data_IF_063051857417
#
_entry.id   IF_063051857417
#
_cell.length_a   1.000
_cell.length_b   1.000
_cell.length_c   1.000
_cell.angle_alpha   90.00
_cell.angle_beta   90.00
_cell.angle_gamma   90.00
#
_symmetry.space_group_name_H-M   'P 1'
#
loop_
_entity.id
_entity.type
_entity.pdbx_description
1 polymer ?
#
# COMPACT_ATOMS: atom_id res chain seq x y z
N UNK A 1 -18.08 5.94 3.69
CA UNK A 1 -18.72 6.48 1.84
C UNK A 1 -18.70 7.56 1.61
N UNK A 2 -18.86 8.16 2.80
CA UNK A 2 -19.50 10.27 2.67
C UNK A 2 -17.80 10.19 2.01
N UNK A 3 -16.74 10.17 2.66
CA UNK A 3 -15.29 10.70 2.20
C UNK A 3 -14.87 10.04 1.00
N UNK A 4 -15.08 9.06 0.74
CA UNK A 4 -14.38 8.11 -1.00
C UNK A 4 -15.62 8.86 -2.48
N UNK A 5 -16.74 9.23 -2.22
CA UNK A 5 -17.31 9.69 -3.13
C UNK A 5 -16.89 11.25 -2.95
N UNK A 6 -17.10 12.12 -2.31
CA UNK A 6 -16.49 13.01 -2.09
C UNK A 6 -15.04 13.66 -2.93
N UNK A 7 -14.08 12.86 -2.77
CA UNK A 7 -12.53 12.66 -2.80
C UNK A 7 -12.20 12.69 -4.51
N UNK A 8 -13.82 11.30 -5.03
CA UNK A 8 -13.90 11.20 -6.58
C UNK A 8 -14.69 12.42 -7.31
N UNK A 9 -15.05 12.93 -6.59
CA UNK A 9 -15.99 14.22 -6.82
C UNK A 9 -14.88 15.50 -7.52
N UNK A 10 -14.35 15.44 -6.39
CA UNK A 10 -13.09 16.70 -6.12
C UNK A 10 -12.16 16.27 -7.24
N UNK A 11 -11.62 15.13 -7.21
CA UNK A 11 -10.69 14.66 -7.81
C UNK A 11 -11.37 15.12 -9.54
N UNK A 12 -12.21 14.46 -9.82
CA UNK A 12 -13.08 14.94 -11.28
C UNK A 12 -12.85 16.33 -11.72
N UNK A 13 -13.18 16.88 -10.53
CA UNK A 13 -13.47 18.66 -10.98
C UNK A 13 -11.98 19.27 -11.51
N UNK A 14 -10.94 18.58 -11.09
CA UNK A 14 -9.53 19.09 -11.30
C UNK A 14 -8.98 18.12 -12.28
N UNK A 15 -9.89 17.38 -13.24
CA UNK A 15 -9.48 16.54 -13.96
C UNK A 15 -8.92 15.21 -13.84
N UNK A 16 -8.51 14.88 -12.50
CA UNK A 16 -8.56 13.91 -12.39
C UNK A 16 -8.86 12.16 -12.12
N UNK A 17 -8.49 10.98 -12.77
CA UNK A 17 -9.23 10.25 -12.61
C UNK A 17 -9.04 8.97 -11.38
N UNK A 18 -10.04 8.34 -10.78
CA UNK A 18 -9.52 7.44 -9.37
C UNK A 18 -9.51 6.46 -10.32
N UNK A 19 -8.14 4.94 -10.19
CA UNK A 19 -8.27 4.32 -11.02
C UNK A 19 -9.03 2.86 -9.78
N UNK A 20 -10.13 2.45 -10.41
CA UNK A 20 -10.86 1.54 -9.01
C UNK A 20 -9.98 -0.23 -8.89
N UNK A 21 -8.80 -0.03 -10.08
CA UNK A 21 -8.36 -1.75 -9.89
C UNK A 21 -7.29 -1.45 -9.67
N UNK A 22 -6.46 0.03 -9.23
CA UNK A 22 -5.47 -0.16 -8.65
C UNK A 22 -5.34 0.50 -6.93
N UNK A 23 -6.86 1.11 -6.44
CA UNK A 23 -7.02 1.48 -5.37
C UNK A 23 -7.49 0.07 -4.55
N UNK A 24 -6.77 0.13 -3.52
CA UNK A 24 -6.97 -0.67 -2.19
C UNK A 24 -7.14 0.16 -0.99
N UNK A 25 -8.54 -0.55 0.05
CA UNK A 25 -8.53 -0.14 1.32
C UNK A 25 -7.27 -0.54 2.32
N UNK A 26 -6.56 -0.17 2.59
CA UNK A 26 -5.22 -0.72 3.79
C UNK A 26 -6.39 0.17 5.29
N UNK A 27 -6.55 -1.18 6.40
CA UNK A 27 -6.95 -0.57 7.81
C UNK A 27 -5.79 -0.65 8.47
N UNK A 28 -5.51 0.38 9.27
CA UNK A 28 -5.13 0.99 10.37
C UNK A 28 -5.60 0.81 11.69
N UNK A 29 -4.75 -0.02 12.66
CA UNK A 29 -5.68 0.52 14.04
C UNK A 29 -7.32 -0.16 14.52
N UNK A 30 -7.76 -0.63 13.05
CA UNK A 30 -9.23 -0.81 13.47
C UNK A 30 -9.78 -2.51 12.92
N UNK A 31 -10.29 -3.23 13.86
CA UNK A 31 -11.17 -4.29 13.86
C UNK A 31 -12.31 -3.65 12.94
N UNK A 32 -12.48 -4.35 11.47
CA UNK A 32 -13.76 -4.45 10.98
C UNK A 32 -14.31 -3.58 10.59
N UNK A 33 -14.02 -2.99 9.38
CA UNK A 33 -15.26 -1.57 9.08
C UNK A 33 -15.72 -2.20 7.76
N UNK A 34 -17.22 -1.36 7.58
CA UNK A 34 -17.70 -1.68 6.43
C UNK A 34 -16.85 -2.00 5.39
N UNK A 35 -17.24 -2.41 4.00
CA UNK A 35 -17.18 -2.42 2.70
C UNK A 35 -16.47 -0.73 2.49
N UNK A 36 -15.67 -0.73 1.50
CA UNK A 36 -15.40 0.59 1.34
C UNK A 36 -15.81 0.25 -0.91
N UNK A 37 -16.83 0.98 -1.27
CA UNK A 37 -17.11 1.14 -2.44
C UNK A 37 -16.80 2.39 -3.20
N UNK A 38 -16.33 2.21 -4.52
CA UNK A 38 -16.06 3.23 -5.32
C UNK A 38 -16.87 3.18 -6.71
N UNK A 39 -17.69 3.74 -7.43
CA UNK A 39 -18.53 4.14 -8.25
C UNK A 39 -18.74 2.63 -8.66
N UNK A 40 -19.71 1.59 -7.20
CA UNK A 40 -20.51 0.54 -7.30
C UNK A 40 -19.57 -0.56 -7.37
N UNK A 41 -18.15 -0.09 -7.27
CA UNK A 41 -17.13 -1.59 -7.22
C UNK A 41 -16.79 -1.45 -5.64
N UNK A 42 -17.10 -2.74 -5.04
CA UNK A 42 -16.38 -3.23 -3.52
C UNK A 42 -14.79 -3.13 -3.91
N UNK A 43 -13.51 -2.43 -2.88
CA UNK A 43 -12.55 -2.55 -2.72
C UNK A 43 -12.01 -3.52 -2.12
N UNK A 44 -10.89 -4.24 -3.03
CA UNK A 44 -10.22 -5.10 -2.09
C UNK A 44 -9.34 -4.64 -0.85
N UNK A 45 -9.79 -5.12 0.42
CA UNK A 45 -8.73 -4.82 1.64
C UNK A 45 -7.40 -5.45 1.66
N UNK A 46 -6.25 -4.69 1.95
CA UNK A 46 -5.06 -5.18 2.11
C UNK A 46 -4.54 -4.99 3.63
N UNK A 47 -3.73 -5.90 3.75
CA UNK A 47 -2.89 -5.55 5.26
C UNK A 47 -1.55 -5.32 5.09
N UNK A 48 -1.15 -5.33 4.33
CA UNK A 48 0.55 -4.63 3.51
C UNK A 48 0.44 -3.51 2.54
N UNK A 49 0.92 -2.60 2.30
CA UNK A 49 1.19 -2.08 1.12
C UNK A 49 2.73 -1.37 0.69
N UNK A 50 2.89 -0.82 -0.21
CA UNK A 50 4.53 -0.20 -0.29
C UNK A 50 3.90 1.16 -0.85
N UNK A 51 4.46 1.98 -0.06
CA UNK A 51 4.78 2.93 -0.24
C UNK A 51 5.89 4.03 -0.12
N UNK A 52 5.91 4.37 -1.33
CA UNK A 52 7.74 5.51 -1.66
C UNK A 52 9.20 3.89 -1.45
N UNK A 53 9.13 3.06 -1.18
CA UNK A 53 9.93 2.24 -1.09
C UNK A 53 9.53 1.43 0.59
N UNK A 54 8.81 1.88 1.49
CA UNK A 54 8.65 1.58 2.80
C UNK A 54 7.65 0.69 2.71
N UNK A 55 7.59 -0.84 3.29
CA UNK A 55 6.29 -1.74 3.79
C UNK A 55 5.29 -1.04 4.68
N UNK A 56 4.80 -0.48 4.61
CA UNK A 56 3.62 -0.09 5.98
C UNK A 56 2.59 -1.43 5.89
N UNK A 57 2.37 -1.69 6.90
CA UNK A 57 1.47 -3.55 7.50
C UNK A 57 0.62 -2.28 8.55
N UNK A 58 -0.26 -3.69 8.47
CA UNK A 58 -1.64 -3.49 9.94
C UNK A 58 -1.07 -2.95 10.90
N UNK A 59 -0.29 -3.62 11.34
CA UNK A 59 1.06 -3.54 12.74
C UNK A 59 1.12 -1.52 13.14
N UNK A 60 1.52 -1.27 11.88
CA UNK A 60 2.02 0.32 12.18
C UNK A 60 3.35 -0.03 12.69
N UNK A 61 4.20 -0.64 12.59
CA UNK A 61 5.64 -0.96 12.45
C UNK A 61 6.55 -0.73 11.70
N UNK A 62 7.65 -0.73 12.21
CA UNK A 62 8.62 -0.62 10.84
C UNK A 62 9.43 -2.10 10.54
N UNK A 63 9.09 -3.23 11.54
CA UNK A 63 9.59 -4.45 11.87
C UNK A 63 10.04 -5.03 10.37
N UNK A 64 8.56 -5.22 9.22
CA UNK A 64 8.71 -5.43 7.97
C UNK A 64 9.65 -4.57 7.27
N UNK A 65 9.60 -3.41 7.33
CA UNK A 65 10.57 -2.68 6.68
C UNK A 65 11.85 -2.75 6.62
N UNK A 66 11.88 -3.05 7.69
CA UNK A 66 13.66 -3.35 8.11
C UNK A 66 14.09 -4.51 7.82
N UNK A 67 13.13 -5.29 7.75
CA UNK A 67 13.51 -7.20 7.92
C UNK A 67 13.60 -7.18 6.10
N UNK A 68 12.81 -6.21 5.61
CA UNK A 68 12.98 -6.43 3.96
C UNK A 68 14.13 -5.57 3.34
N UNK A 69 14.62 -4.84 4.14
CA UNK A 69 16.19 -3.98 3.70
C UNK A 69 17.22 -4.33 4.18
N UNK A 70 17.49 -4.94 5.09
CA UNK A 70 18.34 -6.49 5.32
C UNK A 70 18.39 -7.28 5.02
N UNK A 71 17.46 -7.96 4.66
CA UNK A 71 17.52 -8.64 3.43
C UNK A 71 17.99 -8.57 2.03
N UNK A 72 17.49 -7.16 1.61
CA UNK A 72 17.96 -6.83 0.20
C UNK A 72 19.54 -6.80 0.11
N UNK A 73 20.09 -6.10 1.49
CA UNK A 73 21.16 -5.83 1.05
C UNK A 73 21.92 -7.03 1.56
N UNK A 74 21.90 -7.91 2.58
CA UNK A 74 21.98 -9.73 2.35
C UNK A 74 21.97 -9.70 0.92
N UNK A 75 21.47 -9.92 -0.08
CA UNK A 75 21.50 -10.72 -1.39
C UNK A 75 22.75 -9.81 -1.82
N UNK A 76 22.52 -8.54 -1.97
CA UNK A 76 23.30 -7.85 -2.65
C UNK A 76 24.85 -8.22 -2.39
N UNK A 77 25.35 -8.37 -1.18
CA UNK A 77 26.65 -8.25 -0.20
C UNK A 77 26.92 -9.65 -0.80
N UNK A 78 26.13 -10.76 -0.93
CA UNK A 78 26.07 -12.31 -1.71
C UNK A 78 26.53 -11.95 -2.94
N UNK A 79 25.97 -11.06 -3.86
CA UNK A 79 26.02 -11.54 -5.15
C UNK A 79 27.37 -10.34 -5.23
N UNK A 80 27.73 -8.97 -4.52
CA UNK A 80 29.11 -8.83 -4.95
C UNK A 80 30.19 -9.68 -4.45
N UNK A 81 30.09 -10.38 -3.51
CA UNK A 81 31.10 -11.37 -3.30
C UNK A 81 31.54 -12.56 -4.23
N UNK A 82 30.28 -13.06 -5.09
CA UNK A 82 30.64 -13.93 -6.09
C UNK A 82 31.30 -13.12 -8.13
N UNK A 83 30.95 -11.79 -7.54
CA UNK A 83 31.87 -11.15 -8.58
C UNK A 83 33.44 -10.86 -8.54
N UNK A 84 33.62 -10.44 -6.98
CA UNK A 84 34.50 -10.65 -6.90
C UNK A 84 35.88 -11.88 -6.17
N UNK A 85 35.15 -12.65 -6.22
CA UNK A 85 36.01 -14.38 -6.80
C UNK A 85 36.33 -14.51 -8.15
#
# INVERSE_FOLDING_TARGET
>A
QIKTASVAAISASVGLNIHKGKTKVFKYNTENSHPVTLGGETLEDVESFTYLGSIINEQGGSDADVKARISKARAAFLQLKNIRN
#
